data_IF_535787895876
#
_entry.id   IF_535787895876
#
_cell.length_a   1.000
_cell.length_b   1.000
_cell.length_c   1.000
_cell.angle_alpha   90.00
_cell.angle_beta   90.00
_cell.angle_gamma   90.00
#
_symmetry.space_group_name_H-M   'P 1'
#
loop_
_entity.id
_entity.type
_entity.pdbx_description
1 polymer ?
#
# COMPACT_ATOMS: atom_id res chain seq x y z
N UNK A 1 -10.19 13.18 -6.81
CA UNK A 1 -10.45 12.86 -5.47
C UNK A 1 -8.40 12.53 -5.23
N UNK A 2 -7.87 12.58 -4.04
CA UNK A 2 -6.70 12.18 -3.98
C UNK A 2 -6.46 11.32 -2.99
N UNK A 3 -5.29 10.30 -3.70
CA UNK A 3 -4.92 8.92 -2.22
C UNK A 3 -3.45 9.12 -2.20
N UNK A 4 -3.27 9.11 -0.90
CA UNK A 4 -1.99 8.51 -0.62
C UNK A 4 -1.41 7.34 -0.22
N UNK A 5 -0.45 6.68 -0.79
CA UNK A 5 0.13 5.24 0.51
C UNK A 5 1.67 5.42 0.83
N UNK A 6 1.61 5.08 2.49
CA UNK A 6 3.01 5.30 2.44
C UNK A 6 3.52 4.16 3.36
N UNK A 7 4.26 3.36 3.23
CA UNK A 7 4.94 2.31 4.50
C UNK A 7 5.46 3.27 5.11
N UNK A 8 5.38 4.06 6.50
CA UNK A 8 6.47 4.87 7.12
C UNK A 8 7.51 4.18 8.52
N UNK A 9 7.53 2.72 7.81
CA UNK A 9 8.32 1.96 9.07
C UNK A 9 9.04 2.76 10.37
N UNK A 10 7.59 2.82 11.03
CA UNK A 10 7.42 3.12 12.56
C UNK A 10 6.93 5.03 12.53
N UNK A 11 5.82 5.11 12.69
CA UNK A 11 4.75 6.06 12.46
C UNK A 11 5.67 7.04 13.37
N UNK A 12 5.93 6.86 14.29
CA UNK A 12 6.76 7.82 15.69
C UNK A 12 8.01 8.01 15.26
N UNK A 13 8.88 7.42 14.75
CA UNK A 13 9.99 7.80 13.95
C UNK A 13 10.07 8.42 12.82
N UNK A 14 9.02 8.29 11.70
CA UNK A 14 8.35 9.31 10.39
C UNK A 14 8.05 10.40 10.61
N UNK A 15 7.32 10.27 11.78
CA UNK A 15 6.79 11.82 12.43
C UNK A 15 8.05 12.51 12.75
N UNK A 16 9.00 12.15 13.32
CA UNK A 16 10.13 13.48 13.93
C UNK A 16 10.96 13.69 12.57
N UNK A 17 10.54 13.18 11.08
CA UNK A 17 11.33 13.14 10.13
C UNK A 17 10.61 13.74 8.70
N UNK A 18 9.78 14.63 9.31
CA UNK A 18 8.89 15.55 8.32
C UNK A 18 7.19 14.95 8.02
N UNK A 19 6.90 13.70 8.55
CA UNK A 19 5.45 12.84 8.12
C UNK A 19 4.74 14.19 8.28
N UNK A 20 4.42 15.04 8.92
CA UNK A 20 3.01 15.84 9.48
C UNK A 20 3.35 17.34 8.28
N UNK A 21 4.55 17.47 8.09
CA UNK A 21 4.72 18.41 7.15
C UNK A 21 4.47 17.78 5.46
N UNK A 22 4.33 16.53 5.38
CA UNK A 22 4.12 16.34 4.01
C UNK A 22 2.70 15.71 4.23
N UNK A 23 2.48 15.45 5.08
CA UNK A 23 0.67 14.82 5.14
C UNK A 23 -0.48 16.02 4.89
N UNK A 24 -0.08 17.17 5.95
CA UNK A 24 -0.53 18.57 5.38
C UNK A 24 -0.17 19.14 4.34
N UNK A 25 1.06 19.12 3.43
CA UNK A 25 1.11 19.70 2.06
C UNK A 25 0.72 19.18 1.19
N UNK A 26 0.32 17.30 1.63
CA UNK A 26 0.02 17.18 0.13
C UNK A 26 -1.86 16.70 0.35
N UNK A 27 -1.93 17.00 1.01
CA UNK A 27 -3.47 17.06 1.84
C UNK A 27 -4.60 16.41 1.08
N UNK A 28 -4.04 14.59 1.10
CA UNK A 28 -5.27 14.00 0.70
C UNK A 28 -6.40 13.91 1.03
N UNK A 29 -7.46 13.21 0.60
CA UNK A 29 -8.96 12.93 0.86
C UNK A 29 -8.32 11.78 1.99
N UNK A 30 -7.68 11.14 1.20
CA UNK A 30 -7.36 9.75 1.80
C UNK A 30 -5.70 8.92 1.97
N UNK A 31 -5.27 8.89 3.22
CA UNK A 31 -4.26 8.93 3.14
C UNK A 31 -3.80 7.57 4.16
N UNK A 32 -2.95 6.82 3.56
CA UNK A 32 -3.00 4.95 3.70
C UNK A 32 -1.40 5.04 4.13
N UNK A 33 -1.24 4.78 5.62
CA UNK A 33 0.00 3.97 5.78
C UNK A 33 0.06 2.84 6.36
N UNK A 34 1.09 1.90 6.27
CA UNK A 34 1.45 0.79 6.48
C UNK A 34 3.21 0.88 7.22
N UNK A 35 3.03 -0.11 7.92
CA UNK A 35 4.00 -0.72 8.98
C UNK A 35 3.97 0.35 9.93
N UNK A 36 3.15 0.65 10.74
CA UNK A 36 2.92 1.80 12.02
C UNK A 36 3.84 1.52 12.89
N UNK A 37 4.59 0.03 13.25
CA UNK A 37 5.47 -0.40 14.69
C UNK A 37 4.49 0.57 15.88
N UNK A 38 3.19 0.60 16.05
CA UNK A 38 2.84 1.61 17.42
C UNK A 38 1.47 0.44 17.78
N UNK A 39 1.96 1.15 19.07
CA UNK A 39 -0.32 0.59 19.82
C UNK A 39 -0.69 1.69 20.20
N UNK A 40 -2.06 1.40 20.57
CA UNK A 40 -3.38 2.09 20.73
C UNK A 40 -2.47 3.34 21.82
N UNK A 41 -2.57 4.21 21.72
CA UNK A 41 -2.35 5.11 22.99
C UNK A 41 -0.69 6.03 22.90
N UNK A 42 -0.08 5.10 22.08
CA UNK A 42 1.40 5.74 21.73
C UNK A 42 1.68 7.00 21.19
N UNK A 43 1.09 7.24 20.02
CA UNK A 43 1.02 8.59 19.33
C UNK A 43 -0.48 8.92 19.18
N UNK A 44 -0.67 10.40 19.47
CA UNK A 44 -1.76 11.17 18.78
C UNK A 44 -1.26 12.36 17.77
N UNK A 45 -1.83 12.34 16.61
CA UNK A 45 -1.83 12.75 15.42
C UNK A 45 -2.70 13.97 15.55
N UNK A 46 -2.35 15.31 15.28
CA UNK A 46 -3.80 16.45 15.68
C UNK A 46 -4.05 16.46 14.20
N UNK A 47 -4.84 15.16 13.29
CA UNK A 47 -5.32 15.63 11.72
C UNK A 47 -6.85 16.26 12.17
N UNK A 48 -6.59 17.40 12.53
CA UNK A 48 -8.22 18.20 11.89
C UNK A 48 -8.89 17.75 10.92
N UNK A 49 -10.10 17.41 11.04
CA UNK A 49 -10.89 17.09 9.83
C UNK A 49 -10.60 16.07 9.51
N UNK A 50 -9.78 14.94 9.77
CA UNK A 50 -9.53 13.66 9.44
C UNK A 50 -10.50 12.82 10.52
N UNK A 51 -11.15 11.53 10.13
CA UNK A 51 -11.20 10.63 10.80
C UNK A 51 -10.54 9.31 10.63
N UNK A 52 -9.83 8.81 12.05
CA UNK A 52 -8.55 8.07 12.06
C UNK A 52 -8.63 6.33 12.42
N UNK A 53 -8.08 5.63 11.18
CA UNK A 53 -8.61 4.51 11.30
C UNK A 53 -7.77 3.58 11.40
N UNK A 54 -7.29 2.66 12.77
CA UNK A 54 -6.02 1.64 12.78
C UNK A 54 -5.92 0.25 13.16
N UNK A 55 -4.95 -0.09 12.61
CA UNK A 55 -4.72 -1.66 12.78
C UNK A 55 -3.60 -2.04 13.49
N UNK A 56 -3.84 -2.77 14.96
CA UNK A 56 -2.71 -2.50 15.45
C UNK A 56 -2.17 -4.16 15.57
N UNK A 57 -0.93 -4.29 15.55
CA UNK A 57 0.01 -5.46 15.53
C UNK A 57 -0.18 -6.01 17.40
N UNK A 58 -1.03 -7.12 17.48
CA UNK A 58 -0.62 -7.60 19.23
C UNK A 58 0.44 -7.91 19.47
N UNK A 59 1.66 -8.21 18.76
CA UNK A 59 3.27 -8.01 18.59
C UNK A 59 3.86 -6.62 19.03
N UNK A 60 4.09 -6.04 19.97
CA UNK A 60 4.26 -4.77 20.09
C UNK A 60 5.25 -4.03 19.22
N UNK A 61 5.69 -2.94 18.51
CA UNK A 61 6.61 -2.56 17.60
C UNK A 61 7.06 -3.27 16.29
N UNK A 62 5.82 -4.08 16.00
CA UNK A 62 5.64 -4.83 14.46
C UNK A 62 4.64 -4.38 13.71
N UNK A 63 4.52 -4.26 12.51
CA UNK A 63 3.76 -4.23 11.39
C UNK A 63 2.67 -3.13 11.62
N UNK A 64 1.39 -3.22 11.50
CA UNK A 64 0.54 -2.26 11.57
C UNK A 64 -0.13 -1.38 10.49
N UNK A 65 -0.74 -1.24 10.47
CA UNK A 65 -1.24 -0.38 9.39
C UNK A 65 -2.30 0.25 9.68
N UNK A 66 -2.73 2.07 9.15
CA UNK A 66 -3.73 3.07 9.25
C UNK A 66 -3.90 3.54 8.13
N UNK A 67 -5.45 4.21 8.31
CA UNK A 67 -5.83 5.16 6.92
C UNK A 67 -6.69 6.58 7.74
N UNK A 68 -6.38 7.88 7.40
CA UNK A 68 -6.30 8.87 7.70
C UNK A 68 -7.63 9.40 6.64
N UNK A 69 -8.76 9.62 6.63
CA UNK A 69 -9.65 10.02 5.64
C UNK A 69 -10.33 11.42 6.21
N UNK A 70 -10.91 12.56 5.03
CA UNK A 70 -11.87 13.78 5.12
C UNK A 70 -13.20 12.84 5.22
N UNK A 71 -13.50 11.79 5.09
CA UNK A 71 -14.80 11.39 4.66
C UNK A 71 -14.72 10.00 5.60
N UNK A 72 -16.69 10.08 6.38
CA UNK A 72 -16.63 9.25 7.07
C UNK A 72 -16.99 7.79 6.05
N UNK A 73 -16.59 6.70 6.23
CA UNK A 73 -17.06 5.70 5.59
C UNK A 73 -18.53 4.80 6.08
N UNK A 74 -19.17 4.02 5.26
CA UNK A 74 -20.22 3.63 5.51
C UNK A 74 -20.25 2.50 6.93
N UNK A 75 -18.46 1.38 6.30
CA UNK A 75 -18.28 0.39 7.58
C UNK A 75 -16.85 0.56 6.89
N UNK A 76 -16.42 -0.01 8.47
CA UNK A 76 -14.55 -0.50 8.65
C UNK A 76 -14.50 -2.47 9.02
N UNK A 77 -13.67 -2.58 7.86
CA UNK A 77 -13.56 -3.96 8.65
C UNK A 77 -11.57 -4.11 8.78
N UNK A 78 -11.55 -4.85 9.63
CA UNK A 78 -10.15 -5.43 9.58
C UNK A 78 -10.22 -6.51 9.56
N UNK A 79 -8.87 -6.95 8.27
CA UNK A 79 -8.49 -8.27 8.19
C UNK A 79 -9.65 -8.84 6.93
N UNK A 80 -9.30 -10.04 6.96
CA UNK A 80 -10.08 -10.88 5.64
C UNK A 80 -10.86 -12.24 6.28
N UNK A 81 -10.57 -12.36 7.47
CA UNK A 81 -10.69 -14.16 7.89
C UNK A 81 -10.16 -13.87 9.49
N UNK A 82 -10.44 -15.11 10.13
CA UNK A 82 -9.78 -15.17 11.25
C UNK A 82 -8.38 -16.70 11.45
N UNK A 83 -7.24 -15.42 10.78
CA UNK A 83 -5.97 -16.46 10.81
C UNK A 83 -5.21 -15.44 11.72
N UNK A 84 -3.53 -16.03 11.75
CA UNK A 84 -2.48 -15.76 12.66
C UNK A 84 -2.28 -14.04 11.86
N UNK A 85 -2.21 -14.04 10.39
CA UNK A 85 -2.03 -12.81 9.53
C UNK A 85 -2.82 -11.86 10.03
N UNK A 86 -3.76 -12.00 10.83
CA UNK A 86 -4.47 -11.06 11.17
C UNK A 86 -4.04 -10.33 12.31
N UNK A 87 -3.65 -11.24 13.13
CA UNK A 87 -3.44 -10.18 14.65
C UNK A 87 -1.75 -9.38 14.20
N UNK A 88 -1.26 -9.45 12.79
CA UNK A 88 -0.48 -8.50 12.66
C UNK A 88 -0.54 -7.20 12.02
N UNK A 89 -1.94 -6.69 12.01
CA UNK A 89 -2.70 -5.27 11.79
C UNK A 89 -2.49 -5.01 10.49
N UNK A 90 -2.68 -6.03 9.28
CA UNK A 90 -1.75 -5.80 8.08
C UNK A 90 -3.07 -5.30 7.14
N UNK A 91 -4.60 -5.26 7.46
CA UNK A 91 -5.86 -5.04 6.25
C UNK A 91 -6.66 -3.83 6.85
N UNK A 92 -7.39 -2.96 6.66
CA UNK A 92 -7.90 -1.96 6.59
C UNK A 92 -8.59 -1.95 5.48
N UNK A 93 -10.20 -2.18 5.32
CA UNK A 93 -11.31 -2.27 4.67
C UNK A 93 -11.92 -0.65 4.78
N UNK A 94 -12.37 0.37 3.93
CA UNK A 94 -13.29 1.26 4.33
C UNK A 94 -14.41 0.90 3.63
N UNK A 95 -15.63 0.65 3.54
CA UNK A 95 -16.88 1.04 2.50
C UNK A 95 -17.08 2.68 2.31
N UNK A 96 -17.12 3.19 0.90
CA UNK A 96 -17.82 4.09 0.52
C UNK A 96 -19.08 3.45 -0.14
N UNK A 97 -20.21 4.69 -0.66
CA UNK A 97 -21.19 4.82 -1.31
C UNK A 97 -20.89 3.58 -3.03
N UNK A 98 -19.36 4.40 -3.14
CA UNK A 98 -19.14 3.96 -4.85
C UNK A 98 -18.21 3.31 -4.99
N UNK A 99 -17.60 2.80 -3.55
CA UNK A 99 -16.08 2.33 -3.97
C UNK A 99 -16.06 1.37 -2.25
N UNK A 100 -14.72 0.47 -2.47
CA UNK A 100 -13.83 0.20 -1.10
C UNK A 100 -12.77 0.79 -1.21
N UNK A 101 -12.06 0.84 -0.25
CA UNK A 101 -10.64 1.60 -0.05
C UNK A 101 -10.08 0.59 1.05
N UNK A 102 -8.65 -0.26 0.45
CA UNK A 102 -8.21 -1.37 0.86
C UNK A 102 -6.86 -0.61 1.23
N UNK A 103 -6.65 -1.40 2.36
CA UNK A 103 -4.92 -0.40 2.49
C UNK A 103 -4.42 -1.90 3.47
N UNK A 104 -3.10 -2.34 2.73
CA UNK A 104 -2.38 -3.87 3.00
C UNK A 104 -0.95 -3.58 3.16
N UNK A 105 -0.64 -4.05 4.12
CA UNK A 105 0.67 -4.34 4.46
C UNK A 105 1.14 -6.05 4.00
N UNK A 106 1.64 -6.60 2.99
CA UNK A 106 1.78 -7.66 2.91
C UNK A 106 3.18 -8.37 3.53
N UNK A 107 2.82 -9.62 3.82
CA UNK A 107 3.87 -10.27 4.71
C UNK A 107 4.90 -10.27 4.05
N UNK A 108 6.09 -9.95 4.23
CA UNK A 108 7.41 -10.53 3.48
C UNK A 108 7.66 -11.59 3.80
N UNK A 109 8.15 -12.07 2.72
CA UNK A 109 8.88 -13.69 2.87
C UNK A 109 10.01 -14.45 3.25
N UNK A 110 10.83 -12.93 3.45
CA UNK A 110 11.88 -13.27 4.47
C UNK A 110 13.00 -13.30 3.28
N UNK A 111 14.46 -13.39 3.62
CA UNK A 111 15.67 -13.46 2.74
C UNK A 111 16.08 -15.26 2.62
N UNK A 112 15.66 -15.76 3.60
CA UNK A 112 15.74 -17.41 3.39
C UNK A 112 14.60 -17.98 2.80
N UNK A 113 13.57 -16.98 2.50
CA UNK A 113 11.99 -17.84 1.91
C UNK A 113 11.36 -18.35 2.73
N UNK A 114 11.67 -18.55 4.20
CA UNK A 114 11.34 -19.30 5.27
C UNK A 114 9.96 -19.13 5.46
N UNK A 115 9.03 -17.92 5.08
CA UNK A 115 7.67 -17.06 4.84
C UNK A 115 6.91 -17.56 3.85
N UNK A 116 7.45 -17.86 2.67
CA UNK A 116 7.10 -17.50 1.38
C UNK A 116 5.64 -18.74 1.44
N UNK A 117 6.05 -19.78 1.55
CA UNK A 117 4.23 -20.70 1.58
C UNK A 117 3.71 -19.79 2.40
N UNK A 118 3.57 -19.21 3.49
CA UNK A 118 2.39 -18.47 4.01
C UNK A 118 2.08 -17.09 3.08
N UNK A 119 3.10 -16.23 2.83
CA UNK A 119 2.94 -15.46 1.85
C UNK A 119 1.87 -15.54 0.92
N UNK A 120 2.05 -16.85 0.12
CA UNK A 120 1.34 -17.34 -0.86
C UNK A 120 0.08 -17.88 -0.74
N UNK A 121 -0.47 -18.32 0.52
CA UNK A 121 -1.78 -18.38 1.07
C UNK A 121 -2.33 -17.32 1.51
N UNK A 122 -1.63 -16.39 2.06
CA UNK A 122 -1.86 -14.83 1.94
C UNK A 122 -2.75 -14.42 1.38
N UNK A 123 -1.64 -14.00 0.16
CA UNK A 123 -2.33 -13.38 -1.07
C UNK A 123 -3.01 -13.89 -2.17
N UNK A 124 -3.51 -15.62 -1.81
CA UNK A 124 -4.63 -15.96 -2.53
C UNK A 124 -5.95 -15.63 -1.75
N UNK A 125 -5.59 -15.77 -0.38
CA UNK A 125 -7.50 -15.48 0.08
C UNK A 125 -7.21 -13.56 0.45
N UNK A 126 -6.41 -12.66 -0.26
CA UNK A 126 -6.28 -11.27 -0.06
C UNK A 126 -6.91 -11.46 -1.19
N UNK A 127 -6.89 -11.95 -2.74
CA UNK A 127 -7.22 -11.69 -4.13
C UNK A 127 -8.80 -12.35 -3.85
N UNK A 128 -8.87 -13.11 -3.78
CA UNK A 128 -10.65 -13.88 -3.41
C UNK A 128 -11.17 -12.44 -2.43
N UNK A 129 -10.90 -12.06 -1.72
CA UNK A 129 -11.49 -11.55 -1.03
C UNK A 129 -11.93 -10.19 -1.49
N UNK A 130 -10.87 -9.65 -2.33
CA UNK A 130 -10.89 -7.91 -3.34
C UNK A 130 -11.86 -8.43 -4.77
N UNK A 131 -11.40 -9.76 -4.80
CA UNK A 131 -12.66 -10.14 -5.75
C UNK A 131 -14.42 -10.16 -5.29
N UNK A 132 -14.55 -10.68 -4.38
CA UNK A 132 -15.69 -10.59 -3.98
C UNK A 132 -16.14 -9.33 -3.46
N UNK A 133 -15.21 -7.96 -3.01
CA UNK A 133 -16.10 -6.47 -2.77
C UNK A 133 -15.91 -5.91 -4.44
N UNK A 134 -15.05 -6.41 -5.19
CA UNK A 134 -15.25 -5.66 -6.79
C UNK A 134 -16.10 -6.41 -7.22
N UNK A 135 -16.89 -7.42 -6.95
CA UNK A 135 -18.60 -7.61 -7.67
C UNK A 135 -19.77 -6.75 -6.70
N UNK A 136 -19.34 -6.51 -5.61
CA UNK A 136 -20.38 -5.33 -5.19
C UNK A 136 -19.81 -3.60 -5.70
N UNK A 137 -19.12 -3.75 -4.93
CA UNK A 137 -18.46 -2.08 -5.61
C UNK A 137 -17.09 -2.41 -6.36
N UNK A 138 -16.65 -0.89 -7.01
CA UNK A 138 -15.46 -0.57 -7.01
C UNK A 138 -14.06 -0.86 -6.17
N UNK A 139 -13.20 -1.39 -6.67
CA UNK A 139 -12.21 -1.49 -5.21
C UNK A 139 -10.90 -0.40 -5.36
N UNK A 140 -10.49 0.28 -4.86
CA UNK A 140 -8.92 0.75 -4.72
C UNK A 140 -8.38 0.04 -3.71
N UNK A 141 -7.42 -0.75 -4.28
CA UNK A 141 -6.62 -1.66 -3.15
C UNK A 141 -4.81 -0.78 -3.10
N UNK A 142 -4.44 -0.61 -1.96
CA UNK A 142 -3.04 0.26 -1.75
C UNK A 142 -2.03 -0.57 -0.67
N UNK A 143 -1.02 0.06 -1.09
CA UNK A 143 -0.20 -0.44 -0.16
C UNK A 143 1.34 -1.25 -0.52
N UNK A 144 1.99 -1.48 0.82
CA UNK A 144 3.44 -1.86 0.44
C UNK A 144 2.96 -3.94 0.30
N UNK A 145 3.32 -3.88 -1.39
CA UNK A 145 3.01 -5.11 -1.44
C UNK A 145 4.26 -6.26 -1.25
N UNK A 146 5.39 -5.94 -1.20
CA UNK A 146 6.43 -6.34 -0.85
C UNK A 146 6.80 -7.25 -2.14
N UNK A 147 6.75 -6.76 -3.29
CA UNK A 147 6.91 -7.55 -4.42
C UNK A 147 7.08 -6.90 -5.57
N UNK A 148 8.46 -6.55 -6.46
CA UNK A 148 8.64 -6.02 -7.29
C UNK A 148 8.14 -6.69 -8.95
N UNK A 149 6.84 -6.36 -9.38
CA UNK A 149 6.27 -7.46 -10.35
C UNK A 149 7.41 -7.65 -11.56
N UNK A 150 7.72 -7.19 -12.52
CA UNK A 150 8.29 -6.61 -13.40
C UNK A 150 9.74 -6.68 -13.36
N UNK A 151 10.77 -7.07 -14.33
CA UNK A 151 12.53 -7.05 -14.43
C UNK A 151 12.23 -4.82 -14.40
N UNK A 152 11.60 -4.41 -15.25
CA UNK A 152 11.27 -2.67 -14.90
C UNK A 152 11.18 -2.24 -13.39
N UNK A 153 10.26 -2.82 -12.44
CA UNK A 153 9.98 -2.56 -11.44
C UNK A 153 11.56 -2.40 -9.82
N UNK A 154 12.90 -3.25 -10.38
CA UNK A 154 13.63 -3.13 -9.72
C UNK A 154 14.56 -2.97 -10.63
N UNK A 155 16.18 -1.86 -9.82
CA UNK A 155 17.55 -1.76 -9.94
C UNK A 155 17.96 -3.27 -10.02
N UNK A 156 19.31 -3.37 -10.93
CA UNK A 156 19.63 -4.79 -11.39
C UNK A 156 18.90 -6.33 -10.84
N UNK A 157 17.75 -6.79 -11.64
CA UNK A 157 16.32 -7.53 -11.49
C UNK A 157 17.49 -9.10 -11.82
N UNK A 158 18.71 -8.88 -12.48
CA UNK A 158 19.11 -10.35 -12.70
C UNK A 158 20.10 -11.11 -11.67
N UNK A 159 20.21 -10.09 -10.58
CA UNK A 159 20.93 -10.64 -9.36
C UNK A 159 20.49 -10.57 -8.11
N UNK A 160 18.67 -10.56 -8.54
CA UNK A 160 17.17 -10.55 -7.70
C UNK A 160 16.57 -11.39 -7.78
N UNK A 161 16.86 -12.49 -9.26
CA UNK A 161 15.70 -13.45 -9.58
C UNK A 161 16.17 -14.27 -7.95
N UNK A 162 14.68 -14.90 -7.78
CA UNK A 162 14.57 -15.44 -7.02
C UNK A 162 14.52 -15.39 -5.10
N UNK A 163 15.35 -13.61 -5.11
CA UNK A 163 15.12 -13.38 -3.74
C UNK A 163 14.00 -13.27 -3.39
N UNK A 164 13.96 -12.77 -1.85
CA UNK A 164 12.33 -12.46 -1.27
C UNK A 164 11.90 -11.11 -2.01
N UNK A 165 10.61 -11.02 -2.46
CA UNK A 165 10.31 -9.84 -3.27
C UNK A 165 10.40 -10.14 -4.75
N UNK A 166 11.23 -10.89 -5.31
CA UNK A 166 11.34 -11.24 -6.69
C UNK A 166 11.48 -13.02 -7.26
N UNK A 167 11.03 -13.47 -6.37
CA UNK A 167 10.06 -14.82 -6.98
C UNK A 167 9.70 -15.03 -7.27
N UNK A 168 9.67 -15.95 -8.66
CA UNK A 168 8.69 -16.44 -9.85
C UNK A 168 6.99 -16.66 -8.60
N UNK A 169 7.09 -17.16 -7.95
CA UNK A 169 6.05 -17.57 -7.00
C UNK A 169 4.73 -15.84 -6.86
N UNK A 170 5.66 -15.01 -6.24
CA UNK A 170 5.45 -14.04 -5.91
C UNK A 170 5.11 -12.79 -6.86
N UNK A 171 5.91 -12.12 -7.73
CA UNK A 171 5.48 -12.13 -8.99
C UNK A 171 4.44 -13.15 -9.68
N UNK A 172 4.36 -14.03 -9.82
CA UNK A 172 3.01 -14.78 -10.00
C UNK A 172 1.71 -14.31 -9.96
N UNK A 173 1.64 -14.73 -8.23
CA UNK A 173 0.70 -14.12 -7.82
C UNK A 173 0.47 -12.54 -7.89
N UNK A 174 0.81 -11.55 -7.86
CA UNK A 174 0.40 -10.45 -8.72
C UNK A 174 0.38 -10.43 -9.84
N UNK A 175 0.59 -11.03 -11.16
CA UNK A 175 0.17 -11.52 -12.13
C UNK A 175 -1.20 -11.65 -11.82
N UNK A 176 -1.64 -12.64 -11.30
CA UNK A 176 -2.50 -13.49 -10.96
C UNK A 176 -3.88 -12.72 -10.53
N UNK A 177 -3.30 -11.52 -9.51
CA UNK A 177 -3.93 -10.93 -8.84
C UNK A 177 -4.66 -9.62 -10.10
N UNK A 178 -3.96 -8.80 -11.35
CA UNK A 178 -3.96 -8.50 -11.91
C UNK A 178 -5.53 -8.95 -12.78
N UNK A 179 -4.52 -10.10 -13.39
CA UNK A 179 -5.40 -10.74 -14.45
C UNK A 179 -6.87 -11.06 -13.76
N UNK A 180 -7.68 -10.84 -12.56
CA UNK A 180 -8.57 -10.87 -11.77
C UNK A 180 -9.39 -10.02 -12.03
N UNK A 181 -9.14 -8.97 -12.97
CA UNK A 181 -10.18 -7.90 -13.11
C UNK A 181 -9.54 -6.42 -12.20
N UNK A 182 -8.41 -6.44 -12.17
CA UNK A 182 -7.77 -5.00 -11.40
C UNK A 182 -6.03 -4.79 -12.34
N UNK A 183 -5.78 -3.32 -12.12
CA UNK A 183 -5.25 -2.78 -13.40
C UNK A 183 -4.04 -1.91 -11.88
N UNK A 184 -3.03 -2.01 -12.03
CA UNK A 184 -1.64 -1.03 -11.71
C UNK A 184 -1.76 0.19 -11.79
N UNK A 185 -2.35 1.04 -11.44
CA UNK A 185 -2.27 2.58 -11.66
C UNK A 185 -0.98 2.81 -11.78
N UNK A 186 0.35 2.40 -11.75
CA UNK A 186 1.27 3.64 -12.20
C UNK A 186 2.39 2.59 -13.55
N UNK A 187 1.67 1.82 -13.53
CA UNK A 187 1.92 0.99 -14.91
C UNK A 187 1.18 1.10 -15.93
N UNK A 188 -0.33 1.15 -15.86
CA UNK A 188 -1.14 1.83 -16.94
C UNK A 188 -0.66 3.46 -17.17
N UNK A 189 -0.30 4.74 -16.73
CA UNK A 189 0.07 5.58 -16.97
C UNK A 189 1.63 6.19 -17.83
N UNK A 190 2.45 4.66 -17.11
CA UNK A 190 3.76 4.73 -17.29
C UNK A 190 4.29 3.40 -17.43
N UNK A 191 3.90 2.96 -18.59
CA UNK A 191 4.25 1.37 -19.15
C UNK A 191 5.60 1.17 -18.72
N UNK A 192 6.47 1.98 -20.05
CA UNK A 192 7.78 2.30 -20.15
C UNK A 192 8.85 2.83 -19.11
N UNK A 193 8.00 3.58 -17.80
CA UNK A 193 8.82 4.35 -16.99
C UNK A 193 10.15 3.46 -16.12
N UNK A 194 11.38 3.54 -16.24
CA UNK A 194 12.43 3.26 -15.90
C UNK A 194 12.79 4.12 -14.64
N UNK A 195 14.02 3.02 -13.60
CA UNK A 195 14.22 4.28 -12.80
C UNK A 195 13.40 4.58 -11.80
N UNK A 196 11.91 3.66 -11.51
CA UNK A 196 10.81 4.57 -10.90
C UNK A 196 10.53 3.64 -9.59
N UNK A 197 11.09 4.12 -8.50
CA UNK A 197 10.84 2.85 -7.13
C UNK A 197 10.38 3.64 -6.27
N UNK A 198 9.90 3.02 -5.46
CA UNK A 198 9.29 3.58 -4.46
C UNK A 198 10.13 3.31 -2.77
N UNK A 199 10.93 1.89 -2.97
CA UNK A 199 11.93 1.40 -1.45
C UNK A 199 13.62 1.61 -1.77
N UNK A 200 14.20 1.90 -1.06
CA UNK A 200 15.42 1.53 -1.13
C UNK A 200 15.91 0.84 0.72
N UNK A 201 16.91 0.05 0.05
CA UNK A 201 17.75 -0.30 1.14
C UNK A 201 18.74 0.85 2.11
N UNK A 202 18.60 0.95 3.56
CA UNK A 202 19.36 1.67 4.16
C UNK A 202 20.99 1.68 3.93
N UNK A 203 21.41 0.28 3.23
CA UNK A 203 22.81 0.28 3.36
C UNK A 203 23.06 0.49 2.24
N UNK A 204 24.53 1.58 2.04
CA UNK A 204 25.55 1.71 0.93
C UNK A 204 24.91 3.10 0.07
N UNK A 205 24.17 3.95 1.29
CA UNK A 205 24.03 5.01 0.49
C UNK A 205 22.75 5.11 -0.90
N UNK A 206 22.34 3.74 -1.23
CA UNK A 206 21.71 3.29 -2.45
C UNK A 206 20.71 3.87 -2.57
N UNK A 207 19.74 4.82 -2.22
CA UNK A 207 18.85 6.15 -2.51
C UNK A 207 19.68 6.78 -3.30
N UNK A 208 20.74 7.22 -2.89
CA UNK A 208 21.52 8.60 -3.57
C UNK A 208 21.50 7.94 -4.76
N UNK A 209 21.79 7.04 -5.25
CA UNK A 209 22.04 5.98 -6.50
C UNK A 209 20.98 5.37 -7.10
N UNK A 210 19.73 5.31 -6.68
CA UNK A 210 18.77 5.45 -6.80
C UNK A 210 18.65 3.56 -7.01
N UNK A 211 19.17 2.98 -6.56
CA UNK A 211 19.27 1.35 -6.72
C UNK A 211 18.24 0.88 -5.85
N UNK A 212 16.77 0.90 -6.30
CA UNK A 212 15.46 0.62 -5.33
C UNK A 212 14.68 -0.13 -5.98
N UNK A 213 13.67 0.00 -5.35
CA UNK A 213 12.28 -1.56 -6.02
C UNK A 213 11.22 -0.52 -6.03
N UNK A 214 10.20 -0.98 -6.91
CA UNK A 214 9.41 -0.57 -6.93
C UNK A 214 8.08 -1.50 -6.27
N UNK A 215 7.54 -1.33 -4.98
CA UNK A 215 7.17 -2.48 -3.83
C UNK A 215 5.68 -2.36 -3.45
N UNK A 216 5.85 -0.75 -3.62
CA UNK A 216 4.48 0.12 -3.28
C UNK A 216 3.31 0.45 -4.49
N UNK A 217 2.54 -0.35 -4.40
CA UNK A 217 1.81 0.11 -5.40
C UNK A 217 -0.17 1.19 -4.95
N UNK A 218 -0.58 1.70 -6.10
CA UNK A 218 -2.24 1.45 -6.04
C UNK A 218 -2.93 0.66 -7.48
N UNK A 219 -3.66 0.26 -7.21
CA UNK A 219 -3.85 -1.14 -7.69
C UNK A 219 -5.64 -0.73 -7.69
N UNK A 220 -6.73 -1.15 -8.78
CA UNK A 220 -7.99 -0.35 -8.66
C UNK A 220 -8.38 -1.36 -9.61
N UNK A 221 -9.52 -1.73 -9.67
CA UNK A 221 -10.57 -2.58 -10.15
C UNK A 221 -11.01 -1.61 -12.10
N UNK A 222 -10.88 -2.88 -12.95
CA UNK A 222 -10.37 -2.12 -14.28
C UNK A 222 -11.76 -1.61 -14.43
N UNK A 223 -12.45 -0.87 -14.41
CA UNK A 223 -13.75 -0.67 -14.75
C UNK A 223 -13.82 1.15 -13.79
N UNK A 224 -12.13 1.09 -12.97
CA UNK A 224 -12.12 2.79 -12.42
C UNK A 224 -11.25 3.15 -13.56
N UNK A 225 -10.80 2.52 -14.42
CA UNK A 225 -9.20 2.79 -15.22
C UNK A 225 -9.43 4.19 -15.98
N UNK A 226 -10.39 4.58 -16.17
CA UNK A 226 -10.95 5.38 -17.09
C UNK A 226 -11.16 7.02 -16.18
N UNK A 227 -10.80 6.56 -14.59
CA UNK A 227 -11.14 7.64 -14.26
C UNK A 227 -9.69 8.21 -13.06
N UNK A 228 -8.42 7.32 -13.85
CA UNK A 228 -7.23 7.54 -13.22
C UNK A 228 -6.67 8.92 -14.04
N UNK A 229 -6.85 9.99 -13.25
CA UNK A 229 -5.92 11.41 -13.81
C UNK A 229 -4.33 11.38 -13.40
N UNK A 230 -4.02 11.24 -12.76
CA UNK A 230 -2.41 10.22 -12.00
C UNK A 230 -2.08 9.35 -11.30
N UNK A 231 -0.64 8.88 -11.73
CA UNK A 231 -0.39 8.06 -10.24
C UNK A 231 1.08 8.14 -10.38
N UNK A 232 1.35 8.63 -9.13
CA UNK A 232 2.96 9.38 -9.33
C UNK A 232 3.75 8.69 -7.89
N UNK A 233 4.62 8.46 -7.72
CA UNK A 233 5.46 8.76 -7.23
C UNK A 233 6.35 9.62 -6.32
N UNK A 234 6.63 10.17 -5.33
CA UNK A 234 7.26 10.88 -4.69
C UNK A 234 8.37 10.73 -3.86
N UNK A 235 9.07 10.25 -4.46
CA UNK A 235 10.34 10.06 -4.64
C UNK A 235 11.36 10.47 -3.71
N UNK A 236 11.38 12.18 -3.59
CA UNK A 236 12.25 13.19 -2.57
C UNK A 236 11.77 12.98 -1.54
N UNK A 237 10.78 12.72 -1.06
CA UNK A 237 10.09 12.66 0.00
C UNK A 237 10.90 11.82 1.26
N UNK A 238 11.43 12.04 2.06
CA UNK A 238 12.27 11.09 2.86
C UNK A 238 11.44 11.40 4.11
N UNK A 239 12.20 10.40 5.51
CA UNK A 239 11.03 9.88 6.60
C UNK A 239 11.36 8.18 6.91
N UNK A 240 11.16 7.68 5.83
CA UNK A 240 10.68 6.14 5.84
C UNK A 240 11.97 5.79 4.52
N UNK A 241 12.43 4.38 4.39
CA UNK A 241 13.22 3.54 3.55
C UNK A 241 12.20 3.40 2.70
N UNK A 242 10.60 3.73 2.69
CA UNK A 242 9.58 3.77 1.28
C UNK A 242 9.66 5.50 1.17
N UNK A 243 9.09 5.57 0.18
CA UNK A 243 8.63 7.17 -0.44
C UNK A 243 7.14 7.15 -0.89
N UNK A 244 6.34 7.99 0.15
CA UNK A 244 4.93 8.43 -0.62
C UNK A 244 4.42 7.29 -2.24
N UNK A 245 3.58 6.87 -2.39
CA UNK A 245 2.78 7.20 -3.64
C UNK A 245 1.28 7.93 -3.74
N UNK A 246 1.22 8.30 -4.80
CA UNK A 246 -0.11 8.77 -5.00
C UNK A 246 -1.13 8.72 -6.05
N UNK A 247 -2.11 8.77 -5.62
CA UNK A 247 -3.10 8.21 -6.94
C UNK A 247 -4.34 9.52 -6.58
N UNK A 248 -4.70 9.91 -8.19
CA UNK A 248 -5.61 11.10 -8.04
C UNK A 248 -6.77 10.35 -9.07
N UNK A 249 -7.92 10.48 -8.46
CA UNK A 249 -9.19 10.07 -9.63
C UNK A 249 -9.89 10.92 -9.99
N UNK A 250 -10.13 11.15 -11.05
CA UNK A 250 -11.50 12.11 -11.29
C UNK A 250 -12.57 11.98 -10.83
N UNK A 251 -13.44 13.45 -10.19
CA UNK A 251 -14.72 13.44 -8.93
C UNK A 251 -16.17 12.20 -9.79
N UNK A 252 -16.41 10.94 -10.00
CA UNK A 252 -17.15 10.08 -10.90
C UNK A 252 -17.63 9.82 -9.38
N UNK A 253 -17.29 9.28 -8.54
CA UNK A 253 -17.24 8.83 -7.48
C UNK A 253 -17.73 10.03 -6.45
N UNK A 254 -19.43 9.59 -6.17
CA UNK A 254 -20.26 10.23 -5.42
C UNK A 254 -19.96 10.05 -4.08
N UNK A 255 -19.07 10.78 -2.92
CA UNK A 255 -19.26 10.93 -2.07
C UNK A 255 -20.68 11.12 -1.24
N UNK A 256 -21.66 10.52 -0.49
CA UNK A 256 -22.11 11.13 0.76
C UNK A 256 -22.03 12.50 0.77
N UNK A 257 -22.41 13.69 0.69
CA UNK A 257 -22.38 14.35 1.44
C UNK A 257 -23.56 14.70 2.47
N UNK A 258 -23.37 14.00 3.77
CA UNK A 258 -23.83 14.14 5.12
C UNK A 258 -23.01 15.31 6.38
#
# INVERSE_FOLDING_TARGET
MKFVSWNVNGIRACVNKGFIDYFNEVNADFFCVQETKCQQGQIELPFEGYYQYWNYAEKKGYSGTAIFTKHKPLSVKYGVGENESEKEGRIITLEYNDFYLVNVYTPNSQRDLARLPIRLEWEEKLKEYLKQLDELKPVIYCGDLNVAHEEIDLKNFKSNIGNSGFTYEERGKMTELLQSGFTDSFRYLHPDKTDAFTWWSYMNKVRERNIGWRIDYFIVSNRLVDSIQSADIHSQVLGSDHCPIVLELKDMIKLSND
#
